data_IF_126162698303
#
_entry.id   IF_126162698303
#
_cell.length_a   1.000
_cell.length_b   1.000
_cell.length_c   1.000
_cell.angle_alpha   90.00
_cell.angle_beta   90.00
_cell.angle_gamma   90.00
#
_symmetry.space_group_name_H-M   'P 1'
#
loop_
_entity.id
_entity.type
_entity.pdbx_description
1 polymer ?
#
# COMPACT_ATOMS: atom_id res chain seq x y z
N UNK A 1 16.03 -2.11 24.30
CA UNK A 1 16.94 -3.67 23.99
C UNK A 1 15.91 -3.17 22.46
N UNK A 2 17.18 -3.31 21.50
CA UNK A 2 16.66 -3.37 19.79
C UNK A 2 15.81 -4.84 20.14
N UNK A 3 14.38 -4.89 18.94
CA UNK A 3 14.08 -5.61 18.20
C UNK A 3 14.88 -6.96 17.36
N UNK A 4 14.02 -8.24 17.37
CA UNK A 4 15.11 -8.67 16.21
C UNK A 4 15.17 -8.76 15.22
N UNK A 5 14.41 -8.17 14.64
CA UNK A 5 14.72 -6.87 13.35
C UNK A 5 15.55 -6.02 12.98
N UNK A 6 15.71 -5.29 14.06
CA UNK A 6 16.78 -4.06 14.42
C UNK A 6 18.08 -4.57 14.52
N UNK A 7 18.13 -6.22 15.52
CA UNK A 7 19.23 -6.68 15.42
C UNK A 7 20.22 -7.20 14.10
N UNK A 8 19.07 -8.05 13.65
CA UNK A 8 19.47 -8.17 11.95
C UNK A 8 19.62 -7.61 11.01
N UNK A 9 19.07 -6.63 10.90
CA UNK A 9 19.78 -5.50 10.56
C UNK A 9 20.65 -4.61 10.45
N UNK A 10 21.27 -4.25 11.78
CA UNK A 10 22.54 -4.33 12.64
C UNK A 10 23.52 -5.05 11.75
N UNK A 11 23.69 -6.56 12.29
CA UNK A 11 24.15 -7.17 11.79
C UNK A 11 24.22 -7.43 10.17
N UNK A 12 23.62 -6.70 9.65
CA UNK A 12 23.81 -6.93 8.12
C UNK A 12 24.57 -6.19 7.51
N UNK A 13 24.60 -4.73 8.44
CA UNK A 13 25.52 -3.20 7.98
C UNK A 13 26.92 -4.04 8.47
N UNK A 14 27.01 -4.36 9.51
CA UNK A 14 28.66 -4.45 10.08
C UNK A 14 29.44 -6.51 9.03
N UNK A 15 28.07 -6.76 9.02
CA UNK A 15 28.59 -8.16 8.05
C UNK A 15 28.86 -7.69 6.42
N UNK A 16 28.00 -6.69 5.85
CA UNK A 16 28.41 -5.64 4.54
C UNK A 16 29.46 -5.02 4.85
N UNK A 17 30.10 -4.42 5.72
CA UNK A 17 31.69 -3.59 6.15
C UNK A 17 32.71 -4.53 6.30
N UNK A 18 32.42 -5.75 6.95
CA UNK A 18 33.68 -6.74 7.20
C UNK A 18 34.14 -6.82 5.72
N UNK A 19 33.16 -7.63 5.38
CA UNK A 19 33.46 -7.90 3.73
C UNK A 19 33.89 -7.25 3.07
N UNK A 20 33.53 -5.70 2.48
CA UNK A 20 34.02 -5.09 2.17
C UNK A 20 35.37 -5.24 2.75
N UNK A 21 35.69 -4.66 3.88
CA UNK A 21 37.83 -4.55 4.61
C UNK A 21 38.23 -6.48 4.41
N UNK A 22 37.86 -7.62 4.32
CA UNK A 22 38.34 -8.74 4.02
C UNK A 22 38.47 -8.31 2.52
N UNK A 23 37.57 -8.08 1.57
CA UNK A 23 37.73 -7.89 0.05
C UNK A 23 38.72 -7.26 -0.38
N UNK A 24 39.23 -6.17 0.42
CA UNK A 24 40.55 -4.84 -0.04
C UNK A 24 41.09 -5.00 0.90
N UNK A 25 41.52 -6.21 1.75
CA UNK A 25 42.49 -7.06 2.53
C UNK A 25 43.76 -6.17 3.56
N UNK A 26 42.02 -5.59 4.04
CA UNK A 26 42.57 -4.75 5.27
C UNK A 26 42.39 -5.39 6.23
N UNK A 27 41.49 -6.50 6.44
CA UNK A 27 41.62 -7.28 7.36
C UNK A 27 42.18 -9.16 7.28
N UNK A 28 42.44 -9.61 7.75
CA UNK A 28 43.15 -10.90 7.27
C UNK A 28 41.73 -11.75 7.44
N UNK A 29 40.37 -11.66 7.98
CA UNK A 29 39.53 -12.93 8.46
C UNK A 29 38.12 -11.51 8.46
N UNK A 30 37.13 -12.01 8.18
CA UNK A 30 35.74 -11.59 8.28
C UNK A 30 34.79 -12.34 9.45
N UNK A 31 35.53 -11.81 10.52
CA UNK A 31 34.82 -12.51 12.00
C UNK A 31 32.80 -12.14 11.86
N UNK A 32 32.51 -11.02 11.35
CA UNK A 32 31.06 -10.82 11.30
C UNK A 32 30.38 -12.20 10.62
N UNK A 33 30.93 -12.84 9.70
CA UNK A 33 30.50 -14.09 8.93
C UNK A 33 29.80 -14.91 10.07
N UNK A 34 30.73 -14.90 11.17
CA UNK A 34 30.53 -16.30 12.67
C UNK A 34 29.26 -15.78 13.23
N UNK A 35 28.82 -14.30 13.47
CA UNK A 35 28.26 -14.36 14.62
C UNK A 35 26.29 -14.86 13.22
N UNK A 36 25.82 -15.18 14.42
CA UNK A 36 24.76 -16.33 13.93
C UNK A 36 23.05 -14.80 13.70
N UNK A 37 22.45 -14.91 12.91
CA UNK A 37 21.83 -14.04 13.02
C UNK A 37 20.46 -14.42 13.45
N UNK A 38 20.38 -13.41 14.73
CA UNK A 38 19.00 -13.56 15.36
C UNK A 38 17.69 -14.38 14.34
N UNK A 39 17.03 -15.88 15.17
CA UNK A 39 15.56 -16.04 14.51
C UNK A 39 14.72 -14.90 14.42
N UNK A 40 14.02 -14.82 13.09
CA UNK A 40 13.10 -14.11 12.77
C UNK A 40 11.79 -14.46 12.81
N UNK A 41 10.96 -14.40 13.97
CA UNK A 41 9.88 -14.53 14.03
C UNK A 41 8.92 -14.17 13.61
N UNK A 42 8.12 -14.87 12.32
CA UNK A 42 6.76 -14.27 11.58
C UNK A 42 5.95 -13.88 12.23
N UNK A 43 5.58 -12.41 11.81
CA UNK A 43 4.66 -11.60 12.51
C UNK A 43 3.74 -12.00 11.28
N UNK A 44 2.58 -12.08 11.82
CA UNK A 44 0.62 -12.76 11.06
C UNK A 44 0.58 -11.22 10.50
N UNK A 45 0.36 -11.46 9.25
CA UNK A 45 0.40 -10.04 8.01
C UNK A 45 -0.99 -9.50 8.41
N UNK A 46 -0.88 -8.45 8.74
CA UNK A 46 -2.25 -7.40 9.38
C UNK A 46 -2.87 -6.80 8.05
N UNK A 47 -3.87 -7.19 7.87
CA UNK A 47 -4.49 -6.63 6.55
C UNK A 47 -6.49 -6.57 6.82
N UNK A 48 -6.93 -5.74 5.90
CA UNK A 48 -8.51 -5.57 6.73
C UNK A 48 -9.19 -6.61 5.60
N UNK A 49 -10.34 -7.24 6.69
CA UNK A 49 -11.24 -8.32 5.92
C UNK A 49 -11.99 -7.36 5.34
N UNK A 50 -13.28 -7.83 3.81
CA UNK A 50 -13.56 -7.05 3.06
C UNK A 50 -14.91 -6.10 3.63
N UNK A 51 -15.48 -6.82 4.99
CA UNK A 51 -16.30 -5.94 5.76
C UNK A 51 -15.49 -4.63 6.63
N UNK A 52 -14.80 -4.73 6.63
CA UNK A 52 -13.71 -3.85 7.19
C UNK A 52 -13.33 -2.44 6.16
N UNK A 53 -12.94 -2.70 5.01
CA UNK A 53 -12.92 -2.18 4.01
C UNK A 53 -13.90 -1.05 3.69
N UNK A 54 -14.87 -1.75 3.34
CA UNK A 54 -16.16 -1.33 3.04
C UNK A 54 -16.34 -0.08 4.23
N UNK A 55 -16.60 -0.56 5.84
CA UNK A 55 -16.83 -0.05 6.59
C UNK A 55 -15.41 1.41 6.85
N UNK A 56 -14.38 1.05 6.05
CA UNK A 56 -13.41 2.52 5.96
C UNK A 56 -13.40 3.48 4.99
N UNK A 57 -14.55 2.84 3.99
CA UNK A 57 -15.09 3.91 2.87
C UNK A 57 -16.41 4.68 2.97
N UNK A 58 -17.21 3.49 4.01
CA UNK A 58 -18.48 4.08 4.45
C UNK A 58 -18.21 5.47 5.92
N UNK A 59 -17.22 4.96 6.48
CA UNK A 59 -16.98 6.09 7.66
C UNK A 59 -16.05 7.22 6.88
N UNK A 60 -15.37 7.48 5.48
CA UNK A 60 -14.70 7.88 4.96
C UNK A 60 -15.50 9.16 4.18
N UNK A 61 -16.72 8.62 4.07
CA UNK A 61 -17.77 9.19 2.86
C UNK A 61 -18.68 10.13 3.93
N UNK A 62 -19.24 9.31 5.48
CA UNK A 62 -20.18 9.71 6.42
C UNK A 62 -19.59 10.40 7.18
N UNK A 63 -18.35 10.34 7.53
CA UNK A 63 -17.76 10.72 8.83
C UNK A 63 -17.96 10.45 10.40
N UNK A 64 -18.87 9.07 10.59
CA UNK A 64 -19.34 8.39 11.42
C UNK A 64 -17.89 8.13 12.19
N UNK A 65 -18.24 8.15 13.81
CA UNK A 65 -17.29 7.89 14.59
C UNK A 65 -16.11 9.04 14.54
N UNK A 66 -16.42 10.10 14.08
CA UNK A 66 -15.52 11.36 14.04
C UNK A 66 -15.82 12.02 15.36
N UNK A 67 -15.62 12.86 15.82
CA UNK A 67 -14.81 13.84 16.73
C UNK A 67 -15.22 15.12 16.06
N UNK A 68 -16.20 15.67 16.68
CA UNK A 68 -16.74 16.89 16.41
C UNK A 68 -15.53 17.96 15.97
N UNK A 69 -13.82 17.93 16.37
CA UNK A 69 -13.22 18.62 15.44
C UNK A 69 -12.86 17.88 13.84
N UNK A 70 -12.78 16.74 14.05
CA UNK A 70 -12.58 15.74 12.69
C UNK A 70 -13.86 16.21 11.81
N UNK A 71 -14.55 16.10 12.39
CA UNK A 71 -16.30 16.76 11.38
C UNK A 71 -16.07 17.69 10.75
N UNK A 72 -15.66 18.72 11.36
CA UNK A 72 -15.36 20.12 10.80
C UNK A 72 -14.28 19.90 9.61
N UNK A 73 -13.05 19.68 9.87
CA UNK A 73 -12.62 18.86 8.86
C UNK A 73 -12.93 18.39 7.57
N UNK A 74 -13.44 16.99 8.12
CA UNK A 74 -13.95 16.22 7.16
C UNK A 74 -14.72 16.78 5.92
N UNK A 75 -15.76 18.00 6.13
CA UNK A 75 -16.59 18.37 5.26
C UNK A 75 -15.98 18.73 3.74
N UNK A 76 -14.47 19.50 4.82
CA UNK A 76 -13.71 20.06 3.50
C UNK A 76 -13.07 19.04 2.89
N UNK A 77 -12.98 17.65 3.65
CA UNK A 77 -11.52 16.87 2.85
C UNK A 77 -12.34 15.53 2.61
N UNK A 78 -13.18 15.40 2.78
CA UNK A 78 -14.63 13.99 2.21
C UNK A 78 -14.38 13.58 1.06
N UNK A 79 -14.10 13.90 0.35
CA UNK A 79 -14.01 13.87 -1.15
C UNK A 79 -12.37 13.41 -1.49
N UNK A 80 -11.77 14.13 -1.02
CA UNK A 80 -10.63 13.71 -1.18
C UNK A 80 -9.71 12.26 -0.59
N UNK A 81 -10.34 12.72 0.62
CA UNK A 81 -10.25 11.24 2.01
C UNK A 81 -10.42 10.25 1.13
N UNK A 82 -11.93 10.25 0.55
CA UNK A 82 -12.58 8.89 -0.09
C UNK A 82 -11.99 8.32 -1.49
N UNK A 83 -11.46 9.54 -2.02
CA UNK A 83 -10.60 9.14 -3.25
C UNK A 83 -8.99 8.75 -3.65
N UNK A 84 -8.68 8.81 -2.54
CA UNK A 84 -7.35 8.77 -1.50
C UNK A 84 -7.24 7.22 -1.38
N UNK A 85 -8.39 6.98 -0.04
CA UNK A 85 -8.72 5.69 0.07
C UNK A 85 -9.09 4.21 -1.37
N UNK A 86 -9.90 5.05 -1.49
CA UNK A 86 -10.29 4.09 -2.48
C UNK A 86 -9.14 3.63 -3.55
N UNK A 87 -8.33 4.78 -4.23
CA UNK A 87 -7.23 4.68 -5.06
C UNK A 87 -6.55 3.21 -4.15
N UNK A 88 -5.88 3.66 -3.30
CA UNK A 88 -5.11 2.54 -2.56
C UNK A 88 -5.60 1.05 -2.38
N UNK A 89 -7.29 0.86 -2.30
CA UNK A 89 -7.74 -0.50 -2.04
C UNK A 89 -8.20 -0.50 -3.61
N UNK A 90 -8.25 0.08 -4.83
CA UNK A 90 -8.60 -0.44 -6.03
C UNK A 90 -7.35 -0.66 -6.82
N UNK A 91 -6.54 -0.14 -6.64
CA UNK A 91 -4.92 -0.11 -7.66
C UNK A 91 -3.97 -0.96 -6.58
N UNK A 92 -3.60 -0.98 -5.02
CA UNK A 92 -2.63 -1.24 -4.83
C UNK A 92 -1.20 -0.06 -4.33
N UNK A 93 -1.99 1.01 -5.61
CA UNK A 93 -0.15 2.11 -5.31
C UNK A 93 0.18 2.30 -4.06
N UNK A 94 1.51 2.46 -4.06
CA UNK A 94 2.26 2.83 -3.19
C UNK A 94 2.43 4.13 -2.62
N UNK A 95 2.28 4.92 -1.24
CA UNK A 95 2.37 6.34 -1.02
C UNK A 95 3.13 7.06 -1.81
N UNK A 96 3.96 6.76 -1.63
CA UNK A 96 5.45 7.92 -2.79
C UNK A 96 4.74 8.14 -3.86
N UNK A 97 4.28 7.07 -4.57
CA UNK A 97 3.73 7.21 -6.49
C UNK A 97 2.37 8.25 -5.74
N UNK A 98 1.56 7.81 -5.13
CA UNK A 98 0.22 8.75 -4.72
C UNK A 98 0.33 10.23 -4.50
N UNK A 99 1.20 10.34 -3.56
CA UNK A 99 2.02 11.60 -3.26
C UNK A 99 2.13 12.13 -4.68
N UNK A 100 2.81 11.12 -5.05
CA UNK A 100 3.62 12.34 -6.53
C UNK A 100 2.69 12.31 -7.95
N UNK A 101 2.02 11.55 -7.72
CA UNK A 101 0.69 11.92 -8.77
C UNK A 101 0.27 13.21 -9.27
N UNK A 102 0.31 13.94 -10.59
CA UNK A 102 0.24 14.98 -10.83
C UNK A 102 -1.35 14.72 -11.62
N UNK A 103 -2.14 15.93 -12.18
CA UNK A 103 -3.28 15.66 -12.66
C UNK A 103 -3.32 15.03 -14.33
N UNK A 104 -2.38 15.42 -14.98
CA UNK A 104 -2.00 14.57 -16.60
C UNK A 104 -1.60 13.19 -15.95
N UNK A 105 -1.21 12.48 -15.30
CA UNK A 105 -0.62 11.23 -15.08
C UNK A 105 -1.85 10.43 -15.04
N UNK A 106 -3.39 11.06 -15.11
CA UNK A 106 -4.09 10.36 -15.24
C UNK A 106 -4.91 10.31 -15.98
N UNK A 107 -4.97 9.04 -17.29
CA UNK A 107 -5.95 9.16 -18.25
C UNK A 107 -6.88 8.70 -18.03
N UNK A 108 -8.45 9.06 -17.78
CA UNK A 108 -9.70 8.52 -17.69
C UNK A 108 -10.70 7.91 -19.22
N UNK A 109 -9.71 7.93 -19.94
CA UNK A 109 -10.02 7.59 -21.07
C UNK A 109 -9.90 5.86 -21.21
N UNK A 110 -8.69 5.50 -20.50
CA UNK A 110 -8.16 4.10 -20.35
C UNK A 110 -7.87 3.54 -18.91
N UNK A 111 -8.41 4.73 -18.19
CA UNK A 111 -8.87 4.23 -16.75
C UNK A 111 -7.56 3.87 -16.07
N UNK A 112 -6.03 4.51 -16.38
CA UNK A 112 -4.86 4.17 -15.90
C UNK A 112 -4.41 5.46 -15.54
N UNK A 113 -3.11 5.63 -14.99
CA UNK A 113 -2.22 6.64 -14.75
C UNK A 113 -0.61 5.87 -14.61
N UNK A 114 -0.03 7.11 -14.52
CA UNK A 114 1.41 7.05 -14.98
C UNK A 114 1.93 7.07 -13.16
N UNK A 115 2.81 5.96 -12.74
CA UNK A 115 3.73 6.26 -11.72
C UNK A 115 5.04 6.03 -12.26
N UNK A 116 5.89 6.90 -11.49
CA UNK A 116 7.54 6.96 -11.53
C UNK A 116 7.82 6.26 -9.81
N UNK A 117 8.90 5.28 -10.06
CA UNK A 117 9.35 4.15 -9.36
C UNK A 117 10.74 4.73 -9.11
N UNK A 118 11.42 3.63 -7.96
CA UNK A 118 12.51 4.01 -7.72
C UNK A 118 13.82 3.51 -8.86
N UNK A 119 14.50 4.36 -9.29
CA UNK A 119 15.17 4.93 -10.32
C UNK A 119 14.81 5.60 -11.46
N UNK A 120 13.64 6.32 -11.48
CA UNK A 120 13.13 7.02 -12.89
C UNK A 120 11.86 6.29 -13.56
N UNK A 121 12.15 4.86 -13.30
CA UNK A 121 11.50 3.83 -14.54
C UNK A 121 9.72 4.46 -13.87
N UNK A 122 9.29 4.66 -15.02
CA UNK A 122 7.67 4.74 -15.33
C UNK A 122 7.02 3.23 -15.36
N UNK A 123 5.66 3.28 -14.91
CA UNK A 123 4.71 1.99 -14.85
C UNK A 123 3.15 2.56 -14.90
N UNK A 124 2.40 1.69 -15.35
CA UNK A 124 1.38 2.14 -15.66
C UNK A 124 0.77 1.29 -14.60
N UNK A 125 -0.48 1.83 -13.91
CA UNK A 125 -1.59 1.54 -13.19
C UNK A 125 -3.09 1.39 -13.62
N UNK A 126 -3.65 0.52 -13.62
CA UNK A 126 -5.09 0.24 -14.48
C UNK A 126 -6.01 0.51 -13.10
N UNK A 127 -7.18 1.28 -12.93
CA UNK A 127 -7.95 1.12 -12.63
C UNK A 127 -9.79 0.97 -12.88
N UNK A 128 -10.77 1.00 -11.76
CA UNK A 128 -12.10 0.18 -12.32
C UNK A 128 -12.93 1.15 -12.25
N UNK A 129 -13.93 0.93 -12.61
CA UNK A 129 -15.21 2.13 -11.99
C UNK A 129 -15.48 2.76 -10.90
N UNK A 130 -14.85 2.14 -9.70
CA UNK A 130 -15.13 2.46 -8.55
C UNK A 130 -14.27 3.63 -8.49
N UNK A 131 -13.25 3.39 -8.76
CA UNK A 131 -11.65 4.98 -8.07
C UNK A 131 -12.03 5.30 -9.23
N UNK A 132 -12.29 5.22 -10.72
CA UNK A 132 -12.56 6.42 -11.67
C UNK A 132 -13.97 7.64 -11.08
N UNK A 133 -14.61 6.98 -10.47
CA UNK A 133 -15.95 7.37 -9.80
C UNK A 133 -15.14 8.59 -8.76
N UNK A 134 -14.59 7.83 -7.68
CA UNK A 134 -14.25 8.23 -6.81
C UNK A 134 -13.04 9.82 -7.26
N UNK A 135 -12.16 9.33 -8.18
CA UNK A 135 -11.19 10.08 -8.71
C UNK A 135 -12.12 11.61 -9.83
N UNK A 136 -12.93 11.36 -10.25
CA UNK A 136 -13.93 12.07 -11.02
C UNK A 136 -14.49 13.15 -10.00
N UNK A 137 -14.96 12.38 -8.92
CA UNK A 137 -15.31 13.84 -7.56
C UNK A 137 -14.33 14.27 -7.76
N UNK A 138 -13.38 13.80 -7.47
CA UNK A 138 -12.28 14.67 -6.57
C UNK A 138 -11.69 15.40 -7.46
N UNK A 139 -11.65 15.28 -8.66
CA UNK A 139 -10.74 16.05 -9.82
C UNK A 139 -11.65 17.19 -9.84
N UNK A 140 -12.79 16.92 -10.20
CA UNK A 140 -14.08 18.50 -9.80
C UNK A 140 -14.22 19.29 -8.62
N UNK A 141 -14.02 18.50 -7.46
CA UNK A 141 -13.63 19.66 -6.26
C UNK A 141 -12.59 20.09 -6.71
N UNK A 142 -11.09 19.53 -6.71
CA UNK A 142 -10.22 20.15 -7.41
C UNK A 142 -9.76 21.26 -8.02
N UNK A 143 -10.41 21.04 -9.03
CA UNK A 143 -10.48 22.22 -9.89
C UNK A 143 -10.82 23.35 -9.97
N UNK A 144 -11.96 23.01 -8.59
CA UNK A 144 -12.60 24.66 -8.01
C UNK A 144 -11.66 24.97 -7.11
N UNK A 145 -10.13 24.43 -6.58
CA UNK A 145 -9.50 25.39 -5.90
C UNK A 145 -8.47 25.99 -6.33
N UNK A 146 -7.93 26.72 -5.84
CA UNK A 146 -6.44 27.54 -6.23
C UNK A 146 -5.55 27.17 -5.43
N UNK A 147 -4.69 26.72 -5.68
CA UNK A 147 -3.09 25.79 -5.43
C UNK A 147 -2.35 27.35 -4.93
N UNK A 148 -1.73 26.66 -3.82
CA UNK A 148 -0.02 27.23 -4.07
C UNK A 148 0.35 27.77 -4.97
N UNK A 149 1.43 28.30 -4.84
CA UNK A 149 2.45 28.11 -6.22
C UNK A 149 3.38 27.07 -5.95
N UNK A 150 3.60 26.46 -6.94
CA UNK A 150 4.25 25.37 -7.67
C UNK A 150 3.55 23.93 -6.81
N UNK A 151 2.64 24.17 -6.55
CA UNK A 151 1.93 22.62 -6.60
C UNK A 151 0.63 22.38 -7.33
N UNK A 152 0.30 23.78 -8.21
CA UNK A 152 -0.93 23.34 -9.37
C UNK A 152 -0.50 22.35 -9.95
N UNK A 153 0.37 21.78 -10.28
CA UNK A 153 -0.20 20.42 -11.56
C UNK A 153 -0.23 19.08 -10.54
N UNK A 154 -0.07 19.41 -8.74
CA UNK A 154 -0.15 18.00 -7.87
C UNK A 154 -1.78 17.55 -8.59
N UNK A 155 -2.02 16.29 -7.96
CA UNK A 155 -3.58 15.83 -8.12
C UNK A 155 -4.04 15.89 -6.87
N UNK A 156 -3.05 15.35 -5.52
CA UNK A 156 -3.88 15.81 -4.24
C UNK A 156 -3.18 17.13 -3.35
N UNK A 157 -4.38 17.53 -3.35
CA UNK A 157 -3.95 18.65 -2.46
C UNK A 157 -4.64 18.41 -0.52
N UNK A 158 -3.49 19.23 0.34
CA UNK A 158 -3.52 19.25 1.64
C UNK A 158 -4.61 20.54 1.84
N UNK A 159 -5.30 20.65 2.68
CA UNK A 159 -6.03 21.79 3.54
C UNK A 159 -5.02 23.45 3.04
N UNK A 160 -3.71 23.42 2.77
CA UNK A 160 -3.14 24.44 3.05
C UNK A 160 -2.56 24.19 0.86
N UNK A 161 -3.56 24.02 0.43
CA UNK A 161 -3.35 23.96 -1.43
C UNK A 161 -2.41 23.57 -1.41
N UNK A 162 -1.34 23.03 -0.58
CA UNK A 162 -0.30 22.13 -1.31
C UNK A 162 -0.24 20.81 -1.57
N UNK A 163 0.97 20.07 -2.30
CA UNK A 163 0.51 18.76 -2.64
C UNK A 163 0.79 18.11 -0.90
N UNK A 164 -0.41 16.97 -0.88
CA UNK A 164 -0.44 16.47 0.12
C UNK A 164 1.13 15.58 0.66
N UNK A 165 1.40 15.65 1.37
CA UNK A 165 2.62 14.69 1.96
C UNK A 165 1.65 13.24 2.61
N UNK A 166 3.47 12.32 2.28
CA UNK A 166 3.13 10.92 2.94
C UNK A 166 2.68 11.01 4.41
N UNK A 167 2.95 12.23 5.37
CA UNK A 167 2.67 12.19 6.62
C UNK A 167 1.13 12.39 6.42
N UNK A 168 0.56 13.10 6.00
CA UNK A 168 -0.97 13.30 5.89
C UNK A 168 -1.69 12.40 5.58
N UNK A 169 -1.46 11.42 4.05
CA UNK A 169 -1.94 10.55 4.10
C UNK A 169 -2.13 8.87 4.87
N UNK A 170 -0.71 9.11 5.91
CA UNK A 170 -0.96 8.09 7.00
C UNK A 170 -1.74 8.54 8.46
N UNK A 171 -1.21 9.60 8.41
CA UNK A 171 -2.47 10.00 9.45
C UNK A 171 -3.87 10.12 9.01
N UNK A 172 -4.49 10.21 7.70
CA UNK A 172 -5.74 10.35 7.44
C UNK A 172 -5.91 8.76 7.10
N UNK A 173 -5.50 7.82 6.98
CA UNK A 173 -5.46 6.32 6.71
C UNK A 173 -5.31 6.21 7.99
N UNK A 174 -5.03 6.31 9.03
CA UNK A 174 -5.03 6.25 10.62
C UNK A 174 -6.14 6.49 10.85
N UNK A 175 -6.63 7.75 11.00
CA UNK A 175 -7.97 8.33 11.00
C UNK A 175 -9.18 7.45 11.09
N UNK A 176 -9.41 6.89 9.80
CA UNK A 176 -10.43 5.93 9.51
C UNK A 176 -9.84 4.45 10.13
N UNK A 177 -9.14 4.15 10.04
CA UNK A 177 -8.92 3.03 10.35
C UNK A 177 -8.80 2.14 11.62
N UNK A 178 -8.51 3.40 12.68
CA UNK A 178 -9.14 3.35 14.14
C UNK A 178 -10.40 3.03 14.44
N UNK A 179 -11.18 3.52 13.28
CA UNK A 179 -12.90 3.29 13.27
C UNK A 179 -13.44 2.00 12.87
N UNK A 180 -12.65 1.76 11.91
CA UNK A 180 -13.35 0.77 11.14
C UNK A 180 -12.54 -0.83 11.48
N UNK A 181 -11.65 -0.53 12.24
CA UNK A 181 -10.96 -1.80 12.70
C UNK A 181 -9.44 -1.22 13.73
N UNK A 182 -10.43 -1.14 15.10
CA UNK A 182 -9.24 -0.79 16.07
C UNK A 182 -8.71 -1.63 17.12
N UNK A 183 -8.55 -2.73 16.38
CA UNK A 183 -7.54 -3.89 17.19
C UNK A 183 -6.10 -3.81 15.76
N UNK A 184 -6.46 -3.40 14.70
CA UNK A 184 -5.50 -3.36 13.68
C UNK A 184 -4.90 -1.91 13.54
N UNK A 185 -3.64 -2.16 13.30
CA UNK A 185 -2.61 -0.98 13.21
C UNK A 185 -2.74 -0.71 11.52
N UNK A 186 -3.18 -0.36 11.08
CA UNK A 186 -3.54 -0.27 9.35
C UNK A 186 -2.47 1.11 9.17
N UNK A 187 -1.90 1.07 8.19
CA UNK A 187 -0.93 2.11 7.66
C UNK A 187 -1.00 1.96 6.33
N UNK A 188 -0.78 2.95 5.67
CA UNK A 188 -0.88 3.14 3.13
C UNK A 188 -0.08 1.45 3.26
N UNK A 189 0.64 1.40 3.56
CA UNK A 189 1.20 0.04 3.23
C UNK A 189 0.47 -1.41 3.38
N UNK A 190 -0.19 -1.57 4.52
CA UNK A 190 -1.29 -2.59 4.71
C UNK A 190 -2.29 -2.56 4.19
N UNK A 191 -3.08 -0.92 3.76
CA UNK A 191 -3.90 -0.86 2.71
C UNK A 191 -3.95 -1.67 1.24
N UNK A 192 -2.59 -1.59 0.61
CA UNK A 192 -1.97 -2.10 -0.64
C UNK A 192 -1.81 -3.66 -0.07
N UNK A 193 -1.52 -4.14 0.63
CA UNK A 193 -1.20 -5.28 1.08
C UNK A 193 -3.04 -5.93 1.07
N UNK A 194 -4.00 -5.34 1.66
CA UNK A 194 -4.87 -5.60 1.56
C UNK A 194 -6.06 -6.16 0.02
N UNK A 195 -5.31 -4.83 -0.76
CA UNK A 195 -5.43 -4.98 -2.58
C UNK A 195 -4.81 -6.36 -2.78
N UNK A 196 -3.83 -6.60 -2.45
CA UNK A 196 -3.13 -7.70 -3.40
C UNK A 196 -3.59 -8.83 -2.71
N UNK A 197 -3.68 -9.14 -1.62
CA UNK A 197 -4.95 -10.41 -1.08
C UNK A 197 -5.92 -10.58 -1.48
N UNK A 198 -6.88 -9.52 -1.77
CA UNK A 198 -8.26 -9.35 -2.16
C UNK A 198 -8.18 -9.98 -4.03
N UNK A 199 -7.18 -9.33 -4.59
CA UNK A 199 -6.92 -9.48 -5.60
C UNK A 199 -6.20 -10.99 -5.91
N UNK A 200 -5.19 -11.52 -5.01
CA UNK A 200 -5.25 -12.86 -5.27
C UNK A 200 -6.32 -14.10 -4.91
N UNK A 201 -7.25 -13.12 -3.55
CA UNK A 201 -8.25 -14.28 -3.49
C UNK A 201 -9.21 -14.36 -5.46
N UNK A 202 -9.45 -13.20 -5.63
CA UNK A 202 -10.85 -13.16 -6.67
C UNK A 202 -9.76 -14.29 -8.10
N UNK A 203 -8.63 -13.46 -8.18
CA UNK A 203 -7.95 -14.57 -9.71
C UNK A 203 -7.25 -15.55 -9.06
N UNK A 204 -6.64 -15.97 -7.79
CA UNK A 204 -6.21 -17.23 -8.02
C UNK A 204 -4.45 -17.34 -8.90
N UNK A 205 -4.34 -16.38 -9.24
CA UNK A 205 -3.10 -15.84 -10.30
C UNK A 205 -1.67 -15.32 -9.40
N UNK A 206 -0.55 -15.82 -8.75
CA UNK A 206 0.21 -15.29 -8.00
C UNK A 206 0.97 -14.47 -8.90
N UNK A 207 1.15 -14.58 -10.37
CA UNK A 207 1.81 -13.98 -11.29
C UNK A 207 1.22 -12.76 -11.48
N UNK A 208 0.03 -12.35 -11.58
CA UNK A 208 -0.89 -11.54 -12.27
C UNK A 208 -0.95 -10.71 -10.73
N UNK A 209 -0.99 -11.15 -9.70
CA UNK A 209 -1.30 -10.37 -8.51
C UNK A 209 0.37 -9.54 -8.40
N UNK A 210 1.21 -10.31 -8.78
CA UNK A 210 3.23 -10.04 -8.31
C UNK A 210 3.19 -8.44 -9.33
N UNK A 211 2.51 -8.82 -11.11
CA UNK A 211 2.63 -7.97 -12.06
C UNK A 211 1.93 -6.68 -11.76
N UNK A 212 0.86 -6.37 -11.43
CA UNK A 212 -0.15 -5.65 -10.53
C UNK A 212 0.77 -4.55 -9.35
N UNK A 213 0.88 -5.57 -8.52
CA UNK A 213 1.91 -4.56 -7.32
C UNK A 213 3.58 -4.71 -7.87
N UNK A 214 3.77 -4.40 -8.93
CA UNK A 214 5.30 -4.62 -9.24
C UNK A 214 6.29 -4.91 -8.47
N UNK A 215 5.91 -6.33 -8.10
CA UNK A 215 7.00 -7.01 -7.35
C UNK A 215 8.14 -7.77 -7.98
N UNK A 216 9.52 -7.00 -8.20
CA UNK A 216 10.69 -7.79 -9.04
C UNK A 216 10.29 -9.33 -8.38
N UNK A 217 10.03 -10.19 -7.31
CA UNK A 217 10.62 -11.60 -7.30
C UNK A 217 9.21 -11.87 -6.52
N UNK A 218 8.72 -12.96 -7.67
CA UNK A 218 7.28 -13.18 -6.90
C UNK A 218 7.33 -14.24 -5.76
N UNK A 219 8.25 -14.95 -4.98
CA UNK A 219 8.44 -15.19 -3.33
C UNK A 219 7.69 -14.42 -2.41
N UNK A 220 8.13 -12.78 -2.99
CA UNK A 220 7.13 -12.12 -1.77
C UNK A 220 6.04 -11.91 -2.41
N UNK A 221 5.39 -11.76 -3.49
CA UNK A 221 3.95 -12.14 -3.77
C UNK A 221 3.45 -13.45 -3.25
N UNK A 222 4.10 -14.26 -3.03
CA UNK A 222 3.91 -15.73 -2.66
C UNK A 222 3.90 -15.98 -0.95
N UNK A 223 4.83 -15.15 -0.11
CA UNK A 223 4.81 -15.02 1.39
C UNK A 223 3.62 -14.30 1.60
N UNK A 224 3.69 -13.03 0.65
CA UNK A 224 2.64 -12.03 1.50
C UNK A 224 1.32 -12.14 1.43
N UNK A 225 0.84 -12.99 0.06
CA UNK A 225 -0.62 -13.25 -0.58
C UNK A 225 -0.94 -14.53 -0.26
N UNK A 226 -0.26 -15.31 -0.79
CA UNK A 226 -0.51 -17.19 -1.04
C UNK A 226 -0.32 -17.72 0.10
N UNK A 227 -0.08 -17.63 1.15
CA UNK A 227 0.47 -18.22 2.47
C UNK A 227 -0.79 -19.62 2.64
N UNK A 228 -0.64 -20.49 2.83
CA UNK A 228 -1.14 -21.64 2.74
C UNK A 228 -2.31 -21.62 3.84
N UNK A 229 -3.48 -21.80 3.67
CA UNK A 229 -4.51 -21.69 4.15
C UNK A 229 -5.58 -22.97 4.23
N UNK A 230 -5.60 -23.46 5.29
CA UNK A 230 -6.45 -24.95 4.91
C UNK A 230 -7.68 -24.57 4.50
N UNK A 231 -8.07 -23.53 3.65
CA UNK A 231 -8.71 -22.76 3.04
C UNK A 231 -8.35 -23.17 1.40
N UNK A 232 -7.32 -22.65 1.02
CA UNK A 232 -6.48 -23.92 -0.36
C UNK A 232 -6.78 -24.55 -0.64
N UNK A 233 -6.47 -25.68 0.60
CA UNK A 233 -6.44 -27.00 0.49
C UNK A 233 -7.73 -27.58 0.48
N UNK A 234 -8.85 -26.96 1.31
CA UNK A 234 -10.43 -27.38 0.90
C UNK A 234 -10.73 -26.84 -0.47
N UNK A 235 -10.63 -25.98 -1.23
CA UNK A 235 -11.02 -24.95 -2.28
C UNK A 235 -10.20 -26.58 -3.48
N UNK A 236 -8.31 -26.73 -3.37
CA UNK A 236 -8.19 -27.53 -4.24
C UNK A 236 -8.63 -29.02 -4.19
N UNK A 237 -9.19 -29.11 -2.87
CA UNK A 237 -9.99 -31.04 -2.73
C UNK A 237 -10.76 -30.99 -3.59
N UNK A 238 -11.63 -30.05 -3.50
CA UNK A 238 -13.24 -29.65 -4.28
C UNK A 238 -13.35 -29.51 -6.05
N UNK A 239 -11.82 -28.81 -6.26
CA UNK A 239 -11.64 -28.26 -8.13
C UNK A 239 -11.37 -29.29 -8.85
N UNK A 240 -11.32 -30.57 -8.53
CA UNK A 240 -10.42 -31.67 -9.87
C UNK A 240 -12.16 -32.89 -9.61
N UNK A 241 -12.61 -32.64 -10.51
CA UNK A 241 -13.86 -33.81 -10.90
C UNK A 241 -13.20 -34.89 -11.56
N UNK A 242 -13.28 -36.40 -11.38
CA UNK A 242 -12.64 -37.11 -11.98
C UNK A 242 -13.76 -37.59 -13.05
N UNK A 243 -14.88 -37.22 -13.04
CA UNK A 243 -15.70 -37.35 -13.98
C UNK A 243 -17.09 -36.35 -14.26
N UNK A 244 -17.11 -36.38 -15.26
CA UNK A 244 -18.06 -35.10 -15.99
C UNK A 244 -19.60 -35.84 -15.71
N UNK A 245 -20.50 -34.37 -15.22
CA UNK A 245 -21.82 -35.15 -14.88
C UNK A 245 -22.66 -34.33 -16.36
#
# INVERSE_FOLDING_TARGET
MNNERAKARKLSTLRSLFKYFFKQELIRSNVAALVDTPKLHEKAIIRLEPNEVADLLDLAENGAGLTEQQKRYHEATRVRDVAILTLFLGTGIRISELVGLNIEDVDFESDAFVVTRKGGAEDILNFGDEVREALLCYVAQREQALPMAGHERALFLSLQKKRITARAVENLVKKYARLASPLKKITPHKLRSTYGTMLYHETQDIYLVADVLGHKDVNTTRKHYAAPSEEHKRIAAKKIRLRDE
#
